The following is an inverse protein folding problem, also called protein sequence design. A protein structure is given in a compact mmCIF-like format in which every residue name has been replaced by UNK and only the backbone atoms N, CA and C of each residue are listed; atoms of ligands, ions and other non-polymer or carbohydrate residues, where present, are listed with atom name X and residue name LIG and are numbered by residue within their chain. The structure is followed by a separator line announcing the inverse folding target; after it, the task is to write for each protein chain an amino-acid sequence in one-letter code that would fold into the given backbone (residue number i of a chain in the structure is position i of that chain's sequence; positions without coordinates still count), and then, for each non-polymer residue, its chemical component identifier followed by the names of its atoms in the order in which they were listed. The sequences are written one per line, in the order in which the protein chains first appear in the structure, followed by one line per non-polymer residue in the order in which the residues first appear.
data_IF_996830215180
#
_entry.id   IF_996830215180
#
_cell.length_a   1.000
_cell.length_b   1.000
_cell.length_c   1.000
_cell.angle_alpha   90.00
_cell.angle_beta   90.00
_cell.angle_gamma   90.00
#
_symmetry.space_group_name_H-M   'P 1'
#
loop_
_entity.id
_entity.type
_entity.pdbx_description
1 polymer ?
#
# COMPACT_ATOMS: atom_id res chain seq x y z
N UNK A 1 -14.64 -14.25 5.27
CA UNK A 1 -14.52 -13.68 3.54
C UNK A 1 -14.91 -11.91 3.59
N UNK A 2 -15.74 -11.12 4.37
CA UNK A 2 -15.57 -9.95 4.21
C UNK A 2 -14.60 -9.35 5.02
N UNK A 3 -14.15 -9.77 6.11
CA UNK A 3 -12.96 -9.31 7.13
C UNK A 3 -11.57 -9.27 6.42
N UNK A 4 -11.38 -10.21 5.28
CA UNK A 4 -9.99 -10.41 4.67
C UNK A 4 -10.07 -9.38 3.56
N UNK A 5 -11.34 -8.71 2.93
CA UNK A 5 -10.76 -7.59 2.15
C UNK A 5 -10.88 -6.44 2.64
N UNK A 6 -11.66 -6.54 4.15
CA UNK A 6 -11.51 -5.10 5.17
C UNK A 6 -9.72 -5.08 5.33
N UNK A 7 -8.92 -5.83 6.02
CA UNK A 7 -7.37 -5.57 6.26
C UNK A 7 -6.49 -5.06 4.79
N UNK A 8 -6.73 -5.89 3.29
CA UNK A 8 -6.30 -5.18 1.90
C UNK A 8 -6.58 -4.01 1.99
N UNK A 9 -7.73 -3.88 2.10
CA UNK A 9 -8.12 -2.50 2.04
C UNK A 9 -7.51 -1.07 2.67
N UNK A 10 -7.15 -1.52 3.92
CA UNK A 10 -6.82 -0.16 5.23
C UNK A 10 -5.41 -0.60 4.94
N UNK A 11 -4.98 -1.49 4.66
CA UNK A 11 -3.36 -1.41 4.13
C UNK A 11 -3.23 -0.48 2.77
N UNK A 12 -3.94 -0.75 2.03
CA UNK A 12 -4.15 0.13 1.05
C UNK A 12 -4.22 1.41 1.02
N UNK A 13 -5.42 1.80 1.81
CA UNK A 13 -5.58 3.25 2.40
C UNK A 13 -4.64 4.05 3.59
N UNK A 14 -4.21 2.86 4.52
CA UNK A 14 -2.89 3.54 4.99
C UNK A 14 -1.59 3.72 4.32
N UNK A 15 -1.15 3.14 3.09
CA UNK A 15 0.10 2.89 1.99
C UNK A 15 -0.49 4.54 1.57
N UNK A 16 -1.29 4.50 1.27
CA UNK A 16 -1.75 5.63 -0.20
C UNK A 16 -2.17 7.07 0.81
N UNK A 17 -2.61 6.99 1.56
CA UNK A 17 -2.61 8.42 2.48
C UNK A 17 -1.42 8.53 3.00
N UNK A 18 -0.74 7.92 3.81
CA UNK A 18 0.38 8.40 4.43
C UNK A 18 1.84 8.37 3.52
N UNK A 19 1.81 7.99 2.17
CA UNK A 19 3.00 8.03 1.24
C UNK A 19 2.68 8.59 0.02
N UNK A 20 1.74 7.63 -0.75
CA UNK A 20 1.58 7.62 -2.24
C UNK A 20 1.00 9.24 -2.95
N UNK A 21 -0.36 9.07 -1.83
CA UNK A 21 -0.82 10.64 -1.95
C UNK A 21 0.20 11.65 -1.54
N UNK A 22 1.26 11.86 -0.82
CA UNK A 22 2.22 12.93 -0.77
C UNK A 22 3.85 12.58 -1.94
N UNK A 23 3.72 11.75 -2.55
CA UNK A 23 4.77 11.50 -3.65
C UNK A 23 4.66 12.34 -4.70
N UNK A 24 5.66 13.13 -5.56
CA UNK A 24 6.04 14.03 -6.80
C UNK A 24 4.84 12.95 -7.87
N UNK A 25 5.09 11.55 -7.86
CA UNK A 25 4.66 11.04 -8.58
C UNK A 25 4.47 9.28 -8.47
N UNK A 26 3.46 8.45 -9.05
CA UNK A 26 3.69 6.99 -8.56
C UNK A 26 4.26 6.53 -8.91
N UNK A 27 5.19 7.01 -10.36
CA UNK A 27 6.55 6.17 -10.96
C UNK A 27 7.53 6.81 -9.94
N UNK A 28 7.82 8.13 -9.17
CA UNK A 28 9.04 8.19 -8.52
C UNK A 28 8.44 7.34 -7.11
N UNK A 29 7.47 7.34 -6.48
CA UNK A 29 6.78 6.38 -5.22
C UNK A 29 7.63 4.61 -5.36
N UNK A 30 7.27 4.38 -6.72
CA UNK A 30 7.68 3.14 -7.53
C UNK A 30 9.44 2.78 -7.55
N UNK A 31 9.51 3.85 -8.36
CA UNK A 31 11.46 3.48 -7.79
C UNK A 31 11.96 4.03 -6.45
N UNK A 32 11.22 5.05 -6.11
CA UNK A 32 12.02 4.82 -4.56
C UNK A 32 11.68 3.45 -2.87
N UNK A 33 10.58 2.99 -3.89
CA UNK A 33 10.45 1.22 -3.31
C UNK A 33 11.14 0.55 -3.79
N UNK A 34 11.44 0.40 -4.80
CA UNK A 34 11.66 -0.71 -6.00
C UNK A 34 10.59 -1.69 -5.85
N UNK A 35 9.58 -1.02 -6.49
CA UNK A 35 8.21 -1.72 -7.31
C UNK A 35 7.91 -1.08 -8.10
N UNK A 36 6.65 -2.01 -9.29
CA UNK A 36 6.19 -1.41 -10.42
C UNK A 36 5.18 -0.42 -9.91
N UNK A 37 5.42 0.51 -10.83
CA UNK A 37 4.27 1.60 -11.04
C UNK A 37 2.94 0.96 -11.09
N UNK A 38 2.96 -0.32 -11.29
CA UNK A 38 1.41 -0.75 -11.51
C UNK A 38 0.84 -1.01 -10.40
N UNK A 39 2.41 -1.63 -9.35
CA UNK A 39 1.46 -1.82 -7.78
C UNK A 39 1.17 -0.37 -7.25
N UNK A 40 1.40 0.33 -7.85
CA UNK A 40 1.64 1.81 -6.66
C UNK A 40 -0.27 2.27 -7.77
N UNK A 41 -0.37 2.00 -8.39
CA UNK A 41 -1.66 2.29 -9.27
C UNK A 41 -2.78 1.60 -8.54
N UNK A 42 -2.32 0.60 -8.50
CA UNK A 42 -3.58 -0.57 -7.73
C UNK A 42 -3.82 -0.51 -6.44
N UNK A 43 -2.43 0.03 -5.39
CA UNK A 43 -2.93 0.66 -4.40
C UNK A 43 -4.04 1.88 -4.06
N UNK A 44 -3.57 2.78 -5.00
CA UNK A 44 -4.30 4.01 -4.99
C UNK A 44 -5.54 3.60 -5.24
N UNK A 45 -5.82 2.83 -6.08
CA UNK A 45 -7.58 2.47 -6.90
C UNK A 45 -8.24 1.73 -5.86
N UNK A 46 -7.42 1.03 -4.87
CA UNK A 46 -7.96 0.21 -3.76
C UNK A 46 -8.41 1.26 -2.98
N UNK A 47 -7.31 2.31 -2.57
CA UNK A 47 -7.13 2.64 -1.56
C UNK A 47 -8.64 4.03 -1.57
N UNK A 48 -8.43 4.60 -2.73
CA UNK A 48 -9.98 5.30 -3.53
C UNK A 48 -11.39 4.73 -3.80
N UNK A 49 -11.62 3.09 -3.42
CA UNK A 49 -12.89 2.41 -3.79
C UNK A 49 -12.76 2.50 -5.20
N UNK A 50 -12.27 2.54 -6.14
CA UNK A 50 -12.09 2.57 -7.97
C UNK A 50 -11.86 1.07 -8.35
N UNK A 51 -11.35 0.48 -7.83
CA UNK A 51 -10.38 -0.56 -8.33
C UNK A 51 -11.96 -1.92 -8.54
N UNK A 52 -12.05 -2.20 -9.79
CA UNK A 52 -13.17 -3.53 -10.04
C UNK A 52 -12.59 -4.82 -9.92
N UNK A 53 -11.10 -5.13 -9.55
CA UNK A 53 -10.40 -6.54 -9.10
C UNK A 53 -10.15 -6.81 -7.53
N UNK A 54 -10.12 -7.63 -6.97
CA UNK A 54 -9.47 -8.16 -6.05
C UNK A 54 -7.86 -8.04 -6.10
N UNK A 55 -7.19 -7.55 -5.49
CA UNK A 55 -5.97 -7.23 -5.36
C UNK A 55 -5.80 -8.12 -4.29
N UNK A 56 -4.27 -8.80 -4.79
CA UNK A 56 -3.68 -9.36 -2.66
C UNK A 56 -2.42 -9.10 -3.22
N UNK A 57 -2.05 -8.53 -2.41
CA UNK A 57 -0.62 -7.28 -2.30
C UNK A 57 0.92 -8.65 -1.65
N UNK A 58 1.82 -8.60 -2.57
CA UNK A 58 2.38 -9.99 -1.72
C UNK A 58 3.12 -8.92 -0.62
N UNK A 59 3.48 -10.04 0.44
CA UNK A 59 4.01 -9.59 1.59
C UNK A 59 5.62 -8.98 0.82
N UNK A 60 5.85 -9.71 0.27
CA UNK A 60 7.66 -8.88 -0.36
C UNK A 60 7.11 -7.70 -1.22
N UNK A 61 6.50 -7.21 -1.43
CA UNK A 61 6.05 -5.81 -1.66
C UNK A 61 5.87 -4.97 -0.46
N UNK A 62 4.88 -5.43 0.24
CA UNK A 62 4.70 -4.76 1.42
C UNK A 62 5.70 -4.25 2.38
N UNK A 63 7.24 -5.57 2.38
CA UNK A 63 8.11 -5.74 3.09
C UNK A 63 8.93 -4.52 2.51
N UNK A 64 9.21 -4.31 1.22
CA UNK A 64 10.49 -3.32 0.71
C UNK A 64 9.43 -1.91 0.77
N UNK A 65 8.07 -1.65 0.75
CA UNK A 65 8.00 -0.37 1.28
C UNK A 65 8.07 -0.08 2.43
N UNK A 66 8.07 -0.96 3.66
CA UNK A 66 8.31 -0.65 4.81
C UNK A 66 9.88 -0.53 5.13
N UNK A 67 10.62 -1.32 4.25
CA UNK A 67 12.26 -0.85 4.55
C UNK A 67 12.79 0.35 4.29
N UNK A 68 11.41 1.05 3.14
CA UNK A 68 11.99 2.27 2.26
C UNK A 68 11.19 3.41 3.58
N UNK A 69 10.40 3.03 4.10
CA UNK A 69 9.81 4.08 5.21
C UNK A 69 10.91 3.75 6.45
N UNK A 70 11.94 3.05 6.90
CA UNK A 70 12.08 2.54 8.07
C UNK A 70 11.22 2.07 9.02
N UNK A 71 10.41 1.18 8.58
CA UNK A 71 9.42 1.14 9.77
C UNK A 71 9.41 -0.74 9.88
N UNK A 72 8.70 -1.00 10.92
CA UNK A 72 9.09 -2.82 10.73
C UNK A 72 7.23 -3.28 10.18
N UNK A 73 6.94 -4.55 9.89
CA UNK A 73 5.86 -4.95 9.42
C UNK A 73 5.22 -4.72 10.79
N UNK A 74 5.52 -5.33 11.92
CA UNK A 74 4.49 -4.83 13.33
C UNK A 74 4.30 -3.26 13.87
N UNK A 75 5.00 -2.60 13.35
CA UNK A 75 4.74 -0.74 13.43
C UNK A 75 3.59 -0.85 12.43
N UNK A 76 3.38 -1.09 11.21
CA UNK A 76 3.04 -1.25 10.23
C UNK A 76 1.68 -1.34 10.54
N UNK A 77 1.41 -2.54 10.92
CA UNK A 77 0.16 -2.99 11.07
C UNK A 77 -0.34 -2.96 12.41
N UNK A 78 0.46 -2.41 13.67
CA UNK A 78 -0.25 -1.06 14.97
C UNK A 78 -0.64 -0.24 14.39
N UNK A 79 -0.37 0.52 12.90
CA UNK A 79 -0.87 1.57 12.48
C UNK A 79 -1.88 1.32 11.91
N UNK A 80 -2.66 0.36 11.46
CA UNK A 80 -3.34 0.22 10.66
C UNK A 80 -4.85 -0.24 11.53
N UNK A 81 -4.63 -0.86 12.77
CA UNK A 81 -5.73 -0.61 13.48
C UNK A 81 -6.46 0.94 14.10
N UNK A 82 -6.90 1.38 14.06
CA UNK A 82 -7.41 2.84 14.78
C UNK A 82 -9.35 3.00 14.53
#
# INVERSE_FOLDING_TARGET
MEDEKDIIVDICKYIYLNWISKAESQRDFASKCGVEESTVRRIKNIALGTSKTDYNMSLKTLIKICQKRQMTLEDFFGNINR
#
